data_IF_369299227836
#
_entry.id   IF_369299227836
#
_cell.length_a   1.000
_cell.length_b   1.000
_cell.length_c   1.000
_cell.angle_alpha   90.00
_cell.angle_beta   90.00
_cell.angle_gamma   90.00
#
_symmetry.space_group_name_H-M   'P 1'
#
loop_
_entity.id
_entity.type
_entity.pdbx_description
1 polymer ?
#
# COMPACT_ATOMS: atom_id res chain seq x y z
N UNK A 1 2.21 -14.11 13.13
CA UNK A 1 3.06 -15.00 12.69
C UNK A 1 3.47 -13.85 11.32
N UNK A 2 4.78 -14.23 11.28
CA UNK A 2 5.20 -13.19 10.30
C UNK A 2 5.06 -13.82 8.58
N UNK A 3 4.97 -13.34 8.01
CA UNK A 3 4.56 -13.64 6.71
C UNK A 3 5.01 -13.06 5.52
N UNK A 4 6.19 -13.51 5.13
CA UNK A 4 6.58 -12.34 3.93
C UNK A 4 5.95 -12.70 2.43
N UNK A 5 5.27 -11.76 1.67
CA UNK A 5 4.43 -11.33 -0.07
C UNK A 5 5.96 -10.59 -0.69
N UNK A 6 6.44 -9.84 -0.25
CA UNK A 6 7.00 -8.49 -0.27
C UNK A 6 8.55 -8.20 -0.74
N UNK A 7 8.89 -9.34 -0.14
CA UNK A 7 10.66 -8.78 -0.24
C UNK A 7 11.43 -9.55 -1.59
N UNK A 8 10.96 -10.18 -2.18
CA UNK A 8 11.41 -10.39 -3.74
C UNK A 8 10.85 -9.42 -4.65
N UNK A 9 9.79 -8.33 -4.37
CA UNK A 9 9.25 -7.11 -5.25
C UNK A 9 10.37 -6.13 -4.86
N UNK A 10 10.80 -5.83 -3.35
CA UNK A 10 11.70 -5.12 -2.91
C UNK A 10 13.26 -5.10 -3.48
N UNK A 11 13.92 -6.97 -2.95
CA UNK A 11 15.55 -6.76 -4.00
C UNK A 11 15.27 -6.68 -5.27
N UNK A 12 14.46 -6.46 -6.51
CA UNK A 12 14.37 -6.17 -7.37
C UNK A 12 14.91 -4.53 -7.85
N UNK A 13 14.88 -3.44 -6.63
CA UNK A 13 15.05 -2.09 -7.03
C UNK A 13 16.51 -2.24 -6.30
N UNK A 14 17.36 -2.17 -7.40
CA UNK A 14 18.56 -1.08 -7.47
C UNK A 14 18.62 -0.01 -6.96
N UNK A 15 18.80 0.51 -5.78
CA UNK A 15 18.95 2.42 -5.63
C UNK A 15 20.53 2.42 -5.00
N UNK A 16 21.14 3.55 -5.43
CA UNK A 16 22.01 4.05 -5.69
C UNK A 16 21.63 5.02 -4.04
N UNK A 17 21.60 4.79 -2.72
CA UNK A 17 21.05 5.54 -1.59
C UNK A 17 22.15 6.58 -1.05
N UNK A 18 23.63 6.56 -1.66
CA UNK A 18 24.63 7.36 -0.94
C UNK A 18 24.28 8.16 -1.83
N UNK A 19 24.25 8.15 -3.34
CA UNK A 19 24.24 9.23 -4.34
C UNK A 19 23.15 10.05 -4.47
N UNK A 20 21.87 9.65 -4.06
CA UNK A 20 20.51 10.32 -3.46
C UNK A 20 21.37 11.12 -2.20
N UNK A 21 21.32 10.98 -1.05
CA UNK A 21 21.62 11.75 -0.39
C UNK A 21 22.55 12.85 -0.45
N UNK A 22 23.80 12.56 -1.07
CA UNK A 22 24.94 13.53 -0.98
C UNK A 22 23.72 14.32 -2.23
N UNK A 23 22.99 14.18 -2.84
CA UNK A 23 22.29 14.75 -4.49
C UNK A 23 21.29 15.84 -3.59
N UNK A 24 20.61 15.53 -2.97
CA UNK A 24 19.21 16.27 -2.38
C UNK A 24 19.69 16.78 -0.76
N UNK A 25 18.96 18.00 -0.47
CA UNK A 25 18.48 17.90 0.78
C UNK A 25 17.22 16.96 1.62
N UNK A 26 17.67 16.40 2.01
CA UNK A 26 16.66 15.09 2.37
C UNK A 26 15.45 15.88 3.16
N UNK A 27 15.13 16.85 3.82
CA UNK A 27 14.57 17.47 4.89
C UNK A 27 13.34 18.14 3.32
N UNK A 28 13.78 19.13 2.36
CA UNK A 28 13.19 19.28 1.12
C UNK A 28 12.60 18.34 0.54
N UNK A 29 13.34 17.30 0.15
CA UNK A 29 12.29 15.96 -0.50
C UNK A 29 11.39 15.44 0.68
N UNK A 30 11.49 15.11 1.38
CA UNK A 30 10.44 15.00 2.80
C UNK A 30 9.02 15.76 2.59
N UNK A 31 9.79 17.35 2.66
CA UNK A 31 8.35 17.62 2.64
C UNK A 31 7.72 18.04 1.52
N UNK A 32 8.26 17.56 0.46
CA UNK A 32 7.59 17.48 -1.00
C UNK A 32 6.82 16.32 -0.89
N UNK A 33 7.47 14.99 -0.87
CA UNK A 33 7.01 13.90 -0.72
C UNK A 33 5.63 13.63 0.79
N UNK A 34 5.78 14.34 1.33
CA UNK A 34 4.29 14.56 2.23
C UNK A 34 3.08 15.41 1.77
N UNK A 35 3.43 15.74 0.63
CA UNK A 35 2.01 16.66 0.14
C UNK A 35 1.13 15.03 -0.61
N UNK A 36 2.06 13.83 -0.69
CA UNK A 36 1.42 12.97 -1.33
C UNK A 36 0.56 13.46 -2.59
N UNK A 37 1.22 14.35 -3.56
CA UNK A 37 0.76 14.55 -4.75
C UNK A 37 1.82 14.03 -6.01
N UNK A 38 1.80 14.99 -7.56
CA UNK A 38 2.63 14.90 -8.51
C UNK A 38 4.09 14.48 -7.61
N UNK A 39 4.86 14.84 -7.15
CA UNK A 39 6.01 14.82 -6.83
C UNK A 39 6.71 13.74 -5.83
N UNK A 40 5.52 13.04 -4.76
CA UNK A 40 5.49 11.78 -4.86
C UNK A 40 5.49 10.56 -5.36
N UNK A 41 4.61 10.74 -6.68
CA UNK A 41 4.29 9.30 -7.24
C UNK A 41 4.73 10.00 -8.55
N UNK A 42 4.71 10.76 -9.48
CA UNK A 42 5.08 10.86 -10.52
C UNK A 42 6.72 11.71 -11.04
N UNK A 43 7.00 12.41 -10.10
CA UNK A 43 7.81 13.79 -10.29
C UNK A 43 9.49 12.92 -10.03
N UNK A 44 10.19 13.53 -9.19
CA UNK A 44 12.09 12.63 -9.69
C UNK A 44 11.58 11.99 -8.83
N UNK A 45 12.48 10.72 -9.20
CA UNK A 45 12.93 9.96 -8.11
C UNK A 45 13.63 10.21 -7.05
N UNK A 46 14.45 11.17 -7.37
CA UNK A 46 15.16 11.83 -5.79
C UNK A 46 13.99 12.14 -4.65
N UNK A 47 12.74 12.50 -5.43
CA UNK A 47 11.56 12.37 -3.93
C UNK A 47 11.15 11.50 -3.44
N UNK A 48 10.68 10.61 -4.29
CA UNK A 48 10.22 8.90 -4.26
C UNK A 48 10.08 8.02 -5.28
N UNK A 49 8.91 7.77 -5.80
CA UNK A 49 8.90 6.87 -6.97
C UNK A 49 9.46 7.18 -8.57
N UNK A 50 9.14 8.96 -8.88
CA UNK A 50 9.67 9.17 -10.08
C UNK A 50 8.93 8.35 -11.37
N UNK A 51 7.46 8.60 -11.61
CA UNK A 51 6.94 7.64 -12.31
C UNK A 51 6.21 6.16 -12.14
N UNK A 52 5.38 6.25 -11.02
CA UNK A 52 4.95 5.12 -10.56
C UNK A 52 3.43 4.60 -11.44
N UNK A 53 3.92 3.95 -12.54
CA UNK A 53 2.72 3.26 -13.95
C UNK A 53 2.36 1.63 -13.13
N UNK A 54 1.85 1.59 -13.65
CA UNK A 54 1.24 -0.30 -14.02
C UNK A 54 1.94 -1.26 -14.81
N UNK A 55 2.82 -1.83 -14.18
CA UNK A 55 3.87 -2.67 -14.82
C UNK A 55 3.55 -4.30 -14.64
N UNK A 56 2.54 -4.47 -13.64
CA UNK A 56 2.56 -5.67 -13.77
C UNK A 56 3.17 -6.31 -12.40
N UNK A 57 3.86 -5.41 -11.67
CA UNK A 57 4.84 -6.21 -10.71
C UNK A 57 3.86 -6.87 -9.65
N UNK A 58 2.87 -6.14 -9.16
CA UNK A 58 1.60 -6.78 -7.96
C UNK A 58 1.17 -7.77 -8.33
N UNK A 59 1.17 -8.36 -9.88
CA UNK A 59 1.13 -9.75 -10.14
C UNK A 59 1.67 -10.77 -9.09
N UNK A 60 2.21 -11.37 -9.01
CA UNK A 60 2.74 -12.08 -8.50
C UNK A 60 2.77 -11.90 -6.54
N UNK A 61 2.54 -10.87 -5.99
CA UNK A 61 2.12 -10.48 -5.10
C UNK A 61 0.85 -10.79 -4.57
N UNK A 62 -0.47 -10.04 -5.43
CA UNK A 62 -1.19 -10.56 -5.66
C UNK A 62 -1.82 -12.00 -5.47
N UNK A 63 -1.16 -13.31 -6.68
CA UNK A 63 -1.15 -14.43 -6.52
C UNK A 63 -0.87 -14.58 -5.15
N UNK A 64 0.30 -14.91 -4.51
CA UNK A 64 0.40 -15.00 -2.96
C UNK A 64 -0.55 -14.90 -2.07
N UNK A 65 -0.94 -13.59 -2.49
CA UNK A 65 -1.92 -13.18 -1.22
C UNK A 65 -2.97 -13.98 -1.53
N UNK A 66 -3.50 -14.29 -2.71
CA UNK A 66 -4.59 -14.88 -3.27
C UNK A 66 -4.67 -16.85 -2.64
N UNK A 67 -3.77 -17.06 -2.48
CA UNK A 67 -3.48 -18.23 -2.45
C UNK A 67 -3.06 -18.61 -0.67
N UNK A 68 -2.27 -17.99 -0.30
CA UNK A 68 -2.13 -17.83 1.17
C UNK A 68 -3.72 -17.66 1.98
N UNK A 69 -4.43 -16.70 1.67
CA UNK A 69 -5.58 -16.32 2.32
C UNK A 69 -7.16 -17.24 1.72
N UNK A 70 -6.39 -18.08 1.03
CA UNK A 70 -7.92 -18.75 -0.11
C UNK A 70 -8.87 -18.03 -0.77
N UNK A 71 -8.71 -16.83 -1.32
CA UNK A 71 -9.63 -15.90 -1.28
C UNK A 71 -10.86 -16.56 -2.35
N UNK A 72 -12.14 -15.93 -2.05
CA UNK A 72 -12.71 -16.54 -3.25
C UNK A 72 -13.65 -15.50 -3.63
N UNK A 73 -14.80 -15.57 -4.76
CA UNK A 73 -15.25 -14.58 -4.72
C UNK A 73 -16.55 -14.43 -4.02
N UNK A 74 -17.17 -13.24 -4.37
CA UNK A 74 -17.82 -12.36 -3.02
C UNK A 74 -17.85 -12.17 -1.97
N UNK A 75 -15.88 -12.79 -1.50
CA UNK A 75 -15.34 -11.95 -0.39
C UNK A 75 -14.99 -10.59 -0.54
N UNK A 76 -15.35 -9.90 0.28
CA UNK A 76 -14.81 -8.00 0.56
C UNK A 76 -13.01 -7.65 1.28
N UNK A 77 -12.33 -7.16 0.63
CA UNK A 77 -11.05 -6.85 0.29
C UNK A 77 -11.11 -5.37 0.58
N UNK A 78 -10.57 -5.10 1.71
CA UNK A 78 -9.86 -3.81 1.68
C UNK A 78 -8.27 -3.29 1.42
N UNK A 79 -7.76 -2.47 1.08
CA UNK A 79 -6.51 -1.86 0.92
C UNK A 79 -5.83 -0.73 1.61
N UNK A 80 -5.96 -0.29 2.64
CA UNK A 80 -5.12 0.85 2.65
C UNK A 80 -3.77 1.44 2.28
N UNK A 81 -3.76 2.43 2.18
CA UNK A 81 -2.86 2.87 1.51
C UNK A 81 -2.76 2.46 -0.15
N UNK A 82 -3.73 2.67 -0.39
CA UNK A 82 -4.12 1.49 -1.78
C UNK A 82 -2.99 2.17 -2.90
N UNK A 83 -2.76 3.20 -3.20
CA UNK A 83 -1.71 4.48 -4.48
C UNK A 83 -3.38 4.03 -5.39
N UNK A 84 -2.41 4.20 -6.09
CA UNK A 84 -3.36 3.94 -7.81
C UNK A 84 -4.26 2.83 -8.06
N UNK A 85 -4.46 2.09 -6.61
CA UNK A 85 -4.96 0.65 -6.75
C UNK A 85 -4.38 -0.49 -7.87
N UNK A 86 -3.12 -0.91 -8.04
CA UNK A 86 -2.46 -1.42 -8.81
C UNK A 86 -2.69 -3.42 -8.55
N UNK A 87 -2.37 -3.42 -6.86
CA UNK A 87 -2.58 -4.38 -6.31
C UNK A 87 -4.02 -4.61 -6.28
N UNK A 88 -4.94 -3.98 -5.84
CA UNK A 88 -6.39 -4.05 -6.48
C UNK A 88 -7.17 -5.42 -7.49
N UNK A 89 -6.11 -3.87 -8.48
CA UNK A 89 -6.63 -4.71 -10.13
C UNK A 89 -6.00 -5.99 -9.75
N UNK A 90 -5.08 -6.62 -9.55
CA UNK A 90 -4.30 -7.99 -9.94
C UNK A 90 -5.45 -8.75 -9.08
N UNK A 91 -5.85 -8.49 -7.95
CA UNK A 91 -6.72 -9.43 -6.86
C UNK A 91 -7.91 -9.65 -8.01
N UNK A 92 -8.28 -8.78 -8.47
CA UNK A 92 -10.14 -8.97 -9.38
C UNK A 92 -9.54 -9.81 -10.30
N UNK A 93 -8.21 -9.69 -11.58
CA UNK A 93 -7.39 -10.31 -12.04
C UNK A 93 -7.45 -12.10 -11.63
N UNK A 94 -7.41 -12.26 -10.54
CA UNK A 94 -6.75 -13.55 -10.14
C UNK A 94 -8.19 -14.40 -9.08
N UNK A 95 -8.86 -13.54 -9.24
CA UNK A 95 -10.20 -14.13 -8.34
C UNK A 95 -11.48 -13.08 -9.42
N UNK A 96 -12.00 -13.09 -10.16
CA UNK A 96 -13.36 -12.76 -10.71
C UNK A 96 -14.46 -12.75 -9.70
N UNK A 97 -14.63 -11.71 -9.42
CA UNK A 97 -16.24 -11.35 -8.40
C UNK A 97 -15.52 -11.00 -7.22
N UNK A 98 -14.82 -10.94 -6.41
CA UNK A 98 -14.03 -10.30 -5.56
C UNK A 98 -14.29 -8.87 -5.78
N UNK A 99 -14.75 -8.63 -3.92
CA UNK A 99 -15.52 -7.28 -3.82
C UNK A 99 -14.32 -6.70 -3.42
N UNK A 100 -13.96 -5.45 -4.32
CA UNK A 100 -12.29 -4.66 -3.78
C UNK A 100 -13.20 -3.35 -3.04
N UNK A 101 -12.03 -3.01 -2.33
CA UNK A 101 -12.38 -1.34 -1.80
C UNK A 101 -10.78 -0.94 -1.70
N UNK A 102 -10.62 0.46 -2.23
CA UNK A 102 -9.30 0.84 -1.76
C UNK A 102 -9.52 1.97 -1.00
N UNK A 103 -8.71 2.93 0.16
CA UNK A 103 -8.39 3.64 0.38
C UNK A 103 -6.93 4.52 0.76
N UNK A 104 -7.42 6.10 0.18
CA UNK A 104 -5.69 6.61 -0.25
C UNK A 104 -5.85 7.71 0.46
N UNK A 105 -5.11 8.56 1.23
CA UNK A 105 -4.84 9.86 1.30
C UNK A 105 -4.91 10.92 0.06
N UNK A 106 -4.17 10.25 -0.73
CA UNK A 106 -3.74 11.12 -1.69
C UNK A 106 -4.98 11.33 -3.30
N UNK A 107 -5.28 11.99 -2.48
CA UNK A 107 -6.21 12.69 -3.99
C UNK A 107 -5.32 12.54 -5.31
N UNK A 108 -3.95 12.64 -5.94
CA UNK A 108 -3.39 12.40 -6.84
C UNK A 108 -3.27 11.14 -7.36
N UNK A 109 -3.02 9.91 -6.37
CA UNK A 109 -3.14 8.76 -6.50
C UNK A 109 -4.50 8.55 -6.93
N UNK A 110 -5.74 8.68 -5.96
CA UNK A 110 -6.89 8.39 -6.91
C UNK A 110 -7.75 8.69 -8.21
N UNK A 111 -6.81 10.19 -8.23
CA UNK A 111 -7.21 10.83 -9.49
C UNK A 111 -6.56 10.03 -10.58
N UNK A 112 -5.80 9.66 -10.47
CA UNK A 112 -4.56 8.88 -11.44
C UNK A 112 -3.99 7.19 -11.65
N UNK A 113 -5.73 6.87 -10.89
CA UNK A 113 -5.60 5.97 -10.73
C UNK A 113 -6.02 4.70 -11.63
N UNK A 114 -5.70 3.24 -11.81
CA UNK A 114 -5.83 2.46 -13.26
C UNK A 114 -7.53 2.41 -13.35
N UNK A 115 -7.81 2.80 -14.62
CA UNK A 115 -8.82 2.90 -15.03
C UNK A 115 -10.26 2.06 -14.11
N UNK A 116 -9.48 0.79 -14.60
CA UNK A 116 -10.47 -0.38 -14.20
C UNK A 116 -10.84 -0.58 -12.97
N UNK A 117 -10.04 0.44 -11.97
CA UNK A 117 -10.35 0.25 -10.48
C UNK A 117 -10.71 1.11 -9.75
N UNK A 118 -10.75 2.46 -10.06
CA UNK A 118 -10.83 3.49 -9.92
C UNK A 118 -11.82 3.48 -9.00
N UNK A 119 -12.82 3.70 -9.97
CA UNK A 119 -14.75 3.63 -8.72
C UNK A 119 -14.68 3.00 -7.35
N UNK A 120 -13.64 2.31 -7.48
CA UNK A 120 -13.61 1.18 -6.36
C UNK A 120 -12.09 1.56 -4.68
N UNK A 121 -11.86 3.03 -5.53
CA UNK A 121 -10.88 3.47 -4.50
C UNK A 121 -11.57 4.87 -3.80
N UNK A 122 -11.66 5.07 -2.57
CA UNK A 122 -12.00 6.02 -1.49
C UNK A 122 -10.81 7.27 -1.23
N UNK A 123 -10.73 8.33 -1.40
CA UNK A 123 -10.10 9.49 -0.74
C UNK A 123 -10.63 9.34 0.77
N UNK A 124 -9.56 8.82 1.60
CA UNK A 124 -9.61 9.04 2.62
C UNK A 124 -8.15 9.01 3.70
N UNK A 125 -8.47 9.06 5.40
CA UNK A 125 -7.18 8.76 5.60
C UNK A 125 -7.78 7.20 6.50
N UNK A 126 -6.55 6.35 6.61
CA UNK A 126 -6.50 5.67 7.53
C UNK A 126 -6.88 5.21 9.04
N UNK A 127 -6.99 6.23 9.48
CA UNK A 127 -7.42 6.90 10.85
C UNK A 127 -8.95 6.76 11.22
N UNK A 128 -9.22 7.46 10.29
CA UNK A 128 -10.92 7.36 10.27
C UNK A 128 -11.64 6.87 8.88
N UNK A 129 -11.50 5.56 8.70
CA UNK A 129 -12.58 5.01 7.39
C UNK A 129 -13.89 4.94 7.03
N UNK A 130 -14.22 5.00 6.00
CA UNK A 130 -15.80 5.26 5.92
C UNK A 130 -16.57 4.16 5.60
N UNK A 131 -16.26 2.91 6.72
CA UNK A 131 -16.77 1.83 6.06
C UNK A 131 -17.07 1.36 7.31
N UNK A 132 -18.50 0.19 7.72
CA UNK A 132 -18.90 -0.11 8.50
C UNK A 132 -18.33 -0.95 9.59
N UNK A 133 -18.34 -1.78 10.92
CA UNK A 133 -17.77 -2.63 11.62
C UNK A 133 -17.84 -4.42 10.63
N UNK A 134 -16.68 -4.64 10.94
CA UNK A 134 -16.54 -6.14 10.36
C UNK A 134 -16.77 -6.19 9.16
N UNK A 135 -16.48 -5.60 7.89
CA UNK A 135 -17.17 -5.19 6.75
C UNK A 135 -16.67 -6.09 6.16
N UNK A 136 -15.05 -6.19 6.11
CA UNK A 136 -14.51 -7.28 5.37
C UNK A 136 -13.49 -7.98 5.68
N UNK A 137 -13.58 -9.31 4.83
CA UNK A 137 -13.16 -10.68 4.92
C UNK A 137 -11.29 -10.29 4.98
N UNK A 138 -10.68 -9.77 4.36
CA UNK A 138 -9.45 -9.10 4.46
C UNK A 138 -8.97 -7.56 4.64
N UNK A 139 -8.31 -7.36 5.25
CA UNK A 139 -7.75 -6.28 5.13
C UNK A 139 -5.81 -5.95 4.52
N UNK A 140 -5.93 -5.10 3.78
CA UNK A 140 -4.49 -5.02 3.67
C UNK A 140 -3.94 -3.73 4.21
N UNK A 141 -2.79 -3.70 4.39
CA UNK A 141 -2.33 -2.53 4.33
C UNK A 141 -0.67 -2.46 4.34
N UNK A 142 -0.06 -2.12 3.04
CA UNK A 142 1.22 -2.32 2.26
C UNK A 142 2.25 -1.23 2.22
N UNK A 143 3.05 -0.88 3.04
CA UNK A 143 4.18 -0.24 3.37
C UNK A 143 3.41 1.23 3.62
N UNK A 144 2.03 1.58 4.22
CA UNK A 144 1.97 2.85 4.58
C UNK A 144 1.95 3.30 5.66
N UNK A 145 1.47 1.90 6.66
CA UNK A 145 1.30 2.43 8.22
C UNK A 145 2.43 3.49 8.70
N UNK A 146 3.47 3.00 8.01
CA UNK A 146 5.00 3.42 8.50
C UNK A 146 5.36 5.36 8.53
N UNK A 147 3.72 5.74 7.40
CA UNK A 147 4.28 7.63 7.17
C UNK A 147 3.32 8.04 8.39
N UNK A 148 2.70 7.51 9.12
CA UNK A 148 1.68 7.60 10.16
C UNK A 148 2.22 8.65 11.29
N UNK A 149 2.02 9.55 12.22
CA UNK A 149 2.41 9.64 13.23
C UNK A 149 1.96 8.68 14.21
N UNK A 150 2.71 8.98 15.54
CA UNK A 150 2.33 7.71 16.49
C UNK A 150 0.52 7.66 17.19
N UNK A 151 -0.17 8.54 17.38
CA UNK A 151 -1.42 8.66 17.53
C UNK A 151 -2.47 8.71 16.18
N UNK A 152 -2.23 8.69 15.20
CA UNK A 152 -2.75 8.21 13.84
C UNK A 152 -2.42 7.25 13.58
N UNK A 153 -1.41 6.19 13.67
CA UNK A 153 -0.85 4.97 13.71
C UNK A 153 -1.83 4.09 14.58
N UNK A 154 -1.97 4.60 15.66
CA UNK A 154 -2.59 3.80 17.24
C UNK A 154 -4.30 4.22 16.24
N UNK A 155 -4.84 4.93 15.87
CA UNK A 155 -6.18 5.34 15.09
C UNK A 155 -6.04 4.39 14.14
N UNK A 156 -5.21 4.35 13.45
CA UNK A 156 -5.28 3.65 12.02
C UNK A 156 -5.91 2.02 12.25
N UNK A 157 -4.79 1.69 13.23
CA UNK A 157 -4.89 0.54 13.66
C UNK A 157 -5.92 -0.04 15.02
N UNK A 158 -6.96 0.76 15.41
CA UNK A 158 -8.18 0.69 16.08
C UNK A 158 -9.22 0.32 14.54
N UNK A 159 -9.55 1.47 13.59
CA UNK A 159 -10.01 0.93 12.46
C UNK A 159 -9.78 0.08 11.89
N UNK A 160 -8.65 -0.44 11.31
CA UNK A 160 -8.29 -1.79 10.70
C UNK A 160 -8.94 -2.93 11.77
N UNK A 161 -9.23 -3.07 12.80
CA UNK A 161 -9.55 -3.85 13.42
C UNK A 161 -10.88 -3.67 13.43
N UNK A 162 -11.64 -2.44 13.70
CA UNK A 162 -13.10 -2.39 13.58
C UNK A 162 -13.51 -2.59 12.08
N UNK A 163 -12.66 -2.35 11.02
CA UNK A 163 -13.30 -2.43 9.74
C UNK A 163 -13.54 -4.40 9.30
N UNK A 164 -12.02 -4.62 9.59
CA UNK A 164 -11.69 -5.90 9.17
C UNK A 164 -12.28 -7.36 10.07
N UNK A 165 -12.75 -8.25 9.91
CA UNK A 165 -13.07 -9.50 10.71
C UNK A 165 -11.75 -10.22 10.84
N UNK A 166 -11.22 -11.49 10.72
CA UNK A 166 -10.25 -12.10 11.52
C UNK A 166 -9.13 -11.83 10.55
N UNK A 167 -9.23 -11.91 8.89
CA UNK A 167 -7.85 -11.78 8.17
C UNK A 167 -7.42 -10.70 7.90
N UNK A 168 -5.88 -10.00 8.68
CA UNK A 168 -5.23 -8.97 8.27
C UNK A 168 -4.08 -9.18 7.85
N UNK A 169 -3.40 -8.29 6.91
CA UNK A 169 -2.17 -8.22 6.60
C UNK A 169 -1.60 -7.14 6.68
N UNK A 170 -0.48 -6.42 7.44
CA UNK A 170 0.11 -5.53 7.62
C UNK A 170 1.73 -5.42 7.66
N UNK A 171 2.19 -4.87 6.41
CA UNK A 171 3.44 -4.66 6.27
C UNK A 171 3.72 -3.04 6.13
N UNK A 172 4.64 -2.68 7.15
CA UNK A 172 5.68 -1.15 7.42
C UNK A 172 6.71 -1.24 7.10
N UNK A 173 7.31 -2.21 7.40
CA UNK A 173 9.00 -1.93 6.68
C UNK A 173 9.45 -3.08 6.33
N UNK A 174 10.27 -3.63 5.63
CA UNK A 174 10.93 -4.45 4.95
C UNK A 174 12.51 -4.31 5.57
N UNK A 175 13.04 -5.44 6.27
CA UNK A 175 14.32 -5.89 6.18
C UNK A 175 15.34 -6.62 4.95
N UNK A 176 16.73 -5.96 4.64
CA UNK A 176 17.38 -6.65 3.63
C UNK A 176 17.97 -7.64 3.88
N UNK A 177 18.31 -8.02 5.31
CA UNK A 177 19.29 -9.05 5.78
C UNK A 177 18.68 -9.41 7.24
N UNK A 178 19.67 -10.79 7.62
CA UNK A 178 18.82 -10.88 9.38
C UNK A 178 19.12 -10.18 10.28
N UNK A 179 20.25 -9.61 9.93
CA UNK A 179 20.87 -8.53 10.94
C UNK A 179 20.17 -7.52 10.98
N UNK A 180 19.69 -6.83 10.22
CA UNK A 180 18.54 -5.60 10.04
C UNK A 180 16.74 -5.97 10.60
N UNK A 181 16.94 -6.77 10.83
CA UNK A 181 15.44 -7.81 11.43
C UNK A 181 15.42 -7.26 12.96
N UNK A 182 16.53 -7.52 13.75
CA UNK A 182 16.42 -7.61 15.09
C UNK A 182 16.93 -5.85 16.13
N UNK A 183 16.76 -5.21 14.98
CA UNK A 183 17.27 -3.81 15.24
C UNK A 183 15.59 -3.18 15.04
#
# INVERSE_FOLDING_TARGET
>A
MEIDFITNHHKQTKRDYLARVNKINKSEAAIKAKKWGFDYWDGSRDVNYGGDHYDGRWEPIAKKIVDYYKIKPGQRILDIGCGKGFLLYELTKFVPGVIVRGVDISEYAIKNAKKEIKEFLDLGSANKLPYKDKEFDLVLSINTLHNLYCFDLFSALQEIERVGKEKKYLCVESYRKETEKVN
#
